data_IF_026771248617
#
_entry.id   IF_026771248617
#
_cell.length_a   1.000
_cell.length_b   1.000
_cell.length_c   1.000
_cell.angle_alpha   90.00
_cell.angle_beta   90.00
_cell.angle_gamma   90.00
#
_symmetry.space_group_name_H-M   'P 1'
#
loop_
_entity.id
_entity.type
_entity.pdbx_description
1 polymer ?
#
# COMPACT_ATOMS: atom_id res chain seq x y z
N UNK A 1 17.84 -0.76 -8.55
CA UNK A 1 17.41 0.22 -9.42
C UNK A 1 15.64 -0.70 -9.77
N UNK A 2 14.94 0.37 -9.71
CA UNK A 2 13.58 -0.25 -10.63
C UNK A 2 14.05 -0.75 -12.43
N UNK A 3 13.31 -1.93 -12.62
CA UNK A 3 13.35 -2.19 -13.91
C UNK A 3 12.23 -1.66 -14.90
N UNK A 4 12.21 -1.83 -16.01
CA UNK A 4 11.57 -1.64 -17.26
C UNK A 4 9.79 -1.61 -16.10
N UNK A 5 8.84 -0.38 -15.90
CA UNK A 5 7.55 -0.28 -15.36
C UNK A 5 6.66 -0.37 -16.59
N UNK A 6 5.94 -1.51 -16.75
CA UNK A 6 5.00 -1.45 -17.51
C UNK A 6 3.81 -0.34 -17.67
N UNK A 7 3.34 0.62 -18.29
CA UNK A 7 1.97 1.36 -18.14
C UNK A 7 1.10 0.35 -18.52
N UNK A 8 -0.03 0.39 -17.23
CA UNK A 8 -1.44 -0.39 -17.29
C UNK A 8 -2.25 0.36 -17.07
N UNK A 9 -2.95 1.72 -17.12
CA UNK A 9 -3.55 2.92 -16.74
C UNK A 9 -2.85 3.75 -17.60
N UNK A 10 -3.17 4.64 -17.42
CA UNK A 10 -2.71 6.50 -17.64
C UNK A 10 -2.10 7.10 -16.11
N UNK A 11 -2.70 6.74 -15.32
CA UNK A 11 -2.12 6.65 -13.60
C UNK A 11 -1.03 6.00 -13.48
N UNK A 12 -1.11 4.70 -13.99
CA UNK A 12 0.40 4.03 -13.47
C UNK A 12 1.25 4.66 -13.44
N UNK A 13 2.11 4.55 -12.02
CA UNK A 13 3.51 4.99 -12.06
C UNK A 13 4.44 4.43 -12.66
N UNK A 14 5.18 4.76 -13.79
CA UNK A 14 6.05 4.35 -14.85
C UNK A 14 7.69 5.38 -14.39
N UNK A 15 7.71 6.15 -13.82
CA UNK A 15 9.40 6.94 -13.56
C UNK A 15 9.12 6.24 -12.56
N UNK A 16 10.86 5.74 -12.64
CA UNK A 16 11.43 5.13 -11.32
C UNK A 16 11.67 6.20 -9.86
N UNK A 17 11.95 7.50 -10.54
CA UNK A 17 11.96 8.66 -9.84
C UNK A 17 11.13 8.54 -8.68
N UNK A 18 9.94 8.70 -9.37
CA UNK A 18 8.50 9.12 -8.83
C UNK A 18 8.05 7.78 -7.93
N UNK A 19 8.04 6.57 -7.99
CA UNK A 19 8.41 5.25 -7.75
C UNK A 19 9.44 5.15 -6.47
N UNK A 20 10.10 5.96 -6.65
CA UNK A 20 11.69 6.05 -5.14
C UNK A 20 10.96 6.52 -4.51
N UNK A 21 10.22 8.13 -4.58
CA UNK A 21 9.80 8.81 -3.44
C UNK A 21 8.55 8.44 -2.68
N UNK A 22 7.49 7.61 -3.31
CA UNK A 22 6.46 6.66 -3.36
C UNK A 22 7.02 6.03 -1.99
N UNK A 23 8.08 4.95 -2.41
CA UNK A 23 8.44 3.71 -1.72
C UNK A 23 9.10 4.38 -0.76
N UNK A 24 9.93 5.72 -0.36
CA UNK A 24 10.48 6.32 0.69
C UNK A 24 9.19 7.22 1.36
N UNK A 25 8.15 7.28 1.33
CA UNK A 25 6.98 7.67 1.80
C UNK A 25 6.56 6.95 2.65
N UNK A 26 6.11 5.23 1.89
CA UNK A 26 5.54 4.38 2.51
C UNK A 26 6.27 3.87 3.36
N UNK A 27 7.54 3.77 3.47
CA UNK A 27 8.56 3.18 4.40
C UNK A 27 8.63 4.35 5.85
N UNK A 28 7.97 5.52 5.63
CA UNK A 28 8.12 6.53 6.94
C UNK A 28 6.93 6.10 7.19
N UNK A 29 5.39 6.66 6.71
CA UNK A 29 4.23 6.50 7.16
C UNK A 29 3.78 5.36 6.88
N UNK A 30 4.20 4.05 6.59
CA UNK A 30 3.54 2.39 7.25
C UNK A 30 2.23 2.69 6.55
N UNK A 31 2.03 3.07 5.20
CA UNK A 31 0.99 2.99 4.35
C UNK A 31 1.08 2.99 2.91
N UNK A 32 0.35 2.55 2.39
CA UNK A 32 0.52 2.79 0.88
C UNK A 32 -0.98 3.53 0.49
N UNK A 33 -1.03 3.78 -1.00
CA UNK A 33 -1.88 4.61 -1.47
C UNK A 33 -2.01 4.39 -3.28
N UNK A 34 -3.08 3.73 -3.85
CA UNK A 34 -3.10 3.67 -5.73
C UNK A 34 -4.63 4.37 -5.52
N UNK A 35 -3.74 4.99 -6.60
CA UNK A 35 -5.50 5.41 -7.48
C UNK A 35 -5.74 5.36 -9.15
N UNK A 36 -6.23 4.31 -9.33
CA UNK A 36 -6.22 3.56 -11.05
C UNK A 36 -5.24 3.87 -11.43
N UNK A 37 -4.36 3.09 -10.45
CA UNK A 37 -3.02 2.64 -11.50
C UNK A 37 -3.22 0.99 -11.67
N UNK A 38 -4.08 0.47 -11.42
CA UNK A 38 -4.26 -0.68 -12.22
C UNK A 38 -5.84 -1.23 -12.92
N UNK A 39 -6.45 -0.61 -12.18
CA UNK A 39 -8.09 -0.80 -12.77
C UNK A 39 -8.58 0.56 -12.53
N UNK A 40 -9.21 1.07 -13.55
CA UNK A 40 -9.97 2.28 -13.68
C UNK A 40 -10.98 2.42 -12.30
N UNK A 41 -11.42 3.42 -12.16
CA UNK A 41 -12.04 3.48 -11.12
C UNK A 41 -11.76 3.04 -9.50
N UNK A 42 -10.74 2.28 -9.62
CA UNK A 42 -10.39 1.58 -8.17
C UNK A 42 -9.06 2.27 -7.56
N UNK A 43 -9.18 2.83 -6.46
CA UNK A 43 -8.24 3.00 -5.52
C UNK A 43 -8.09 1.88 -4.64
N UNK A 44 -6.93 2.11 -3.98
CA UNK A 44 -6.08 1.15 -2.80
C UNK A 44 -5.51 1.91 -1.54
N UNK A 45 -5.97 1.00 -0.48
CA UNK A 45 -4.95 1.42 0.78
C UNK A 45 -4.80 0.26 1.30
N UNK A 46 -3.50 0.02 1.71
CA UNK A 46 -2.76 -1.07 2.37
C UNK A 46 -1.67 -0.58 3.44
N UNK A 47 -1.40 -1.81 4.17
CA UNK A 47 -0.54 -1.85 5.60
C UNK A 47 0.64 -2.63 5.29
N UNK A 48 1.47 -2.33 6.03
CA UNK A 48 2.16 -3.95 5.99
C UNK A 48 2.05 -4.62 6.82
N UNK A 49 2.31 -6.07 7.14
CA UNK A 49 2.25 -7.10 7.94
C UNK A 49 3.65 -7.25 8.88
N UNK A 50 3.89 -6.91 9.81
CA UNK A 50 5.12 -6.57 10.86
C UNK A 50 5.30 -8.43 11.38
N UNK A 51 6.44 -8.78 11.22
CA UNK A 51 6.46 -10.11 12.52
C UNK A 51 7.38 -9.06 13.75
N UNK A 52 6.62 -9.45 14.86
CA UNK A 52 6.97 -9.14 16.19
C UNK A 52 8.24 -9.69 16.58
N UNK A 53 9.12 -10.63 16.19
CA UNK A 53 10.11 -11.35 16.43
C UNK A 53 11.81 -10.31 15.93
N UNK A 54 11.34 -10.22 14.91
CA UNK A 54 12.34 -9.25 13.68
C UNK A 54 12.54 -8.10 13.33
N UNK A 55 11.21 -7.79 13.51
CA UNK A 55 10.04 -6.42 12.96
C UNK A 55 10.47 -6.77 11.53
N UNK A 56 10.29 -8.18 10.69
CA UNK A 56 10.35 -7.62 9.15
C UNK A 56 9.38 -7.75 8.94
N UNK A 57 9.14 -6.71 7.48
CA UNK A 57 8.13 -6.69 6.54
C UNK A 57 7.71 -7.84 5.76
N UNK A 58 6.66 -9.26 6.17
CA UNK A 58 6.63 -10.35 6.10
C UNK A 58 5.48 -10.49 5.08
N UNK A 59 4.49 -9.72 4.76
CA UNK A 59 3.51 -9.43 4.09
C UNK A 59 2.99 -8.10 3.86
N UNK A 60 1.89 -7.79 3.05
CA UNK A 60 1.22 -6.62 3.53
C UNK A 60 -0.71 -6.91 3.10
N UNK A 61 -1.74 -6.35 3.66
CA UNK A 61 -3.22 -6.59 3.44
C UNK A 61 -3.89 -5.09 3.16
N UNK A 62 -4.96 -5.15 1.96
CA UNK A 62 -5.09 -4.20 1.37
C UNK A 62 -6.64 -4.16 1.21
N UNK A 63 -7.43 -2.90 0.45
CA UNK A 63 -8.29 -2.78 0.71
C UNK A 63 -8.82 -2.58 -0.66
N UNK A 64 -9.56 -2.68 -1.56
CA UNK A 64 -9.86 -1.64 -2.89
C UNK A 64 -11.37 -0.97 -2.56
N UNK A 65 -11.41 -0.21 -3.07
CA UNK A 65 -12.48 0.89 -2.72
C UNK A 65 -12.62 1.98 -4.33
N UNK A 66 -14.34 2.56 -4.32
CA UNK A 66 -13.75 3.21 -5.56
C UNK A 66 -12.91 4.73 -5.39
N UNK A 67 -13.51 4.84 -3.70
CA UNK A 67 -12.44 6.60 -3.34
C UNK A 67 -12.09 6.26 -1.76
N UNK A 68 -11.25 6.87 -1.61
CA UNK A 68 -10.67 7.08 -0.82
C UNK A 68 -10.77 7.90 0.32
N UNK A 69 -11.82 8.85 -0.16
CA UNK A 69 -11.75 10.69 0.57
C UNK A 69 -12.60 10.59 1.76
N UNK A 70 -13.24 9.29 2.08
CA UNK A 70 -14.32 9.18 3.34
C UNK A 70 -13.58 8.50 4.07
N UNK A 71 -13.36 7.02 3.72
CA UNK A 71 -13.36 6.39 4.49
C UNK A 71 -12.11 5.97 5.08
N UNK A 72 -11.01 6.58 4.40
CA UNK A 72 -9.46 6.38 4.55
C UNK A 72 -8.74 6.42 5.88
N UNK A 73 -9.52 7.37 7.06
CA UNK A 73 -8.79 7.08 8.38
C UNK A 73 -9.57 5.55 8.95
N UNK A 74 -10.96 5.36 8.90
CA UNK A 74 -11.42 4.48 9.34
C UNK A 74 -10.75 2.70 8.60
N UNK A 75 -10.67 2.77 6.98
CA UNK A 75 -10.12 1.38 6.78
C UNK A 75 -8.58 1.37 6.96
N UNK A 76 -7.84 2.82 7.27
CA UNK A 76 -6.30 2.58 7.87
C UNK A 76 -6.41 1.68 9.29
N UNK A 77 -7.29 2.57 9.85
CA UNK A 77 -7.61 1.70 11.62
C UNK A 77 -7.72 0.44 11.26
N UNK A 78 -9.23 -0.28 10.71
CA UNK A 78 -9.32 -1.24 10.51
C UNK A 78 -7.71 -2.45 10.17
N UNK A 79 -7.36 -1.92 8.67
CA UNK A 79 -6.28 -2.88 8.14
C UNK A 79 -5.29 -2.54 9.17
N UNK A 80 -4.77 -2.17 10.12
CA UNK A 80 -3.45 -1.64 11.54
C UNK A 80 -3.91 -2.60 12.09
N UNK A 81 -5.33 -2.72 12.61
CA UNK A 81 -5.71 -4.00 13.51
C UNK A 81 -5.56 -5.25 13.21
N UNK A 82 -6.42 -5.60 12.14
CA UNK A 82 -5.85 -6.81 11.25
C UNK A 82 -4.39 -7.27 11.02
N UNK A 83 -3.35 -5.83 10.44
CA UNK A 83 -2.21 -6.62 10.00
C UNK A 83 -1.43 -7.17 11.49
N UNK A 84 -1.80 -6.06 12.49
CA UNK A 84 -0.58 -6.63 14.40
C UNK A 84 -1.70 -7.67 13.86
N UNK A 85 -2.59 -8.34 13.35
CA UNK A 85 -3.30 -9.65 13.89
C UNK A 85 -2.26 -10.70 13.59
N UNK A 86 -2.28 -10.79 12.15
CA UNK A 86 -1.79 -11.41 11.39
C UNK A 86 0.16 -11.51 11.76
N UNK A 87 0.45 -10.81 11.91
CA UNK A 87 2.14 -9.80 12.41
C UNK A 87 2.27 -10.86 13.83
N UNK A 88 1.65 -10.91 15.03
CA UNK A 88 1.37 -11.34 15.99
C UNK A 88 1.59 -12.83 15.64
N UNK A 89 1.13 -13.72 14.89
CA UNK A 89 0.59 -15.28 14.50
C UNK A 89 1.97 -15.85 13.13
N UNK A 90 2.71 -14.92 12.95
CA UNK A 90 4.11 -15.31 12.43
C UNK A 90 5.18 -14.86 12.50
#
# INVERSE_FOLDING_TARGET
MFATLTRITPYTIVSPTVLSSQMQRIHREGVATTSEEMSLGACSLAVPVIRQTDDAVVAAIAVVVPTLKRDRQRLLGALQVAARGIGRLL
#
